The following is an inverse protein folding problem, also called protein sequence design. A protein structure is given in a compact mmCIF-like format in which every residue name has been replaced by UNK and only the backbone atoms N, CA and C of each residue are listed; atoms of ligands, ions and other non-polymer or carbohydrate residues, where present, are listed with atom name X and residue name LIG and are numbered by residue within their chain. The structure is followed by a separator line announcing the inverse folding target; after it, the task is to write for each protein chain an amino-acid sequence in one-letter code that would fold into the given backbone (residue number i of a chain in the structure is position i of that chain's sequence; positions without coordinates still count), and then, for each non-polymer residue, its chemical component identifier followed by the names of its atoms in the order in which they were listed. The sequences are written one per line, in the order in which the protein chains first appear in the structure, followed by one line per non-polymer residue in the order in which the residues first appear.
data_IF_438954086140
#
_entry.id   IF_438954086140
#
_cell.length_a   1.000
_cell.length_b   1.000
_cell.length_c   1.000
_cell.angle_alpha   90.00
_cell.angle_beta   90.00
_cell.angle_gamma   90.00
#
_symmetry.space_group_name_H-M   'P 1'
#
loop_
_entity.id
_entity.type
_entity.pdbx_description
1 polymer ?
#
# COMPACT_ATOMS: atom_id res chain seq x y z
N UNK A 1 -20.75 4.72 -3.34
CA UNK A 1 -21.13 3.00 -3.51
C UNK A 1 -20.70 2.39 -1.93
N UNK A 2 -21.55 1.79 -1.14
CA UNK A 2 -20.69 0.96 0.34
C UNK A 2 -20.13 0.03 -0.14
N UNK A 3 -18.60 0.17 0.43
CA UNK A 3 -17.29 -0.69 0.21
C UNK A 3 -17.99 -1.79 0.65
N UNK A 4 -18.08 -3.05 0.03
CA UNK A 4 -18.90 -4.21 0.26
C UNK A 4 -17.65 -4.95 1.44
N UNK A 5 -16.40 -4.90 1.25
CA UNK A 5 -15.62 -5.54 2.07
C UNK A 5 -14.80 -4.87 3.35
N UNK A 6 -14.53 -5.13 4.28
CA UNK A 6 -13.59 -5.18 5.43
C UNK A 6 -12.45 -4.87 4.93
N UNK A 7 -11.24 -4.06 5.22
CA UNK A 7 -10.10 -4.24 5.00
C UNK A 7 -9.04 -4.69 6.05
N UNK A 8 -8.01 -5.62 6.55
CA UNK A 8 -7.31 -5.77 6.86
C UNK A 8 -5.74 -5.59 6.36
N UNK A 9 -5.24 -4.87 6.62
CA UNK A 9 -4.16 -4.19 5.78
C UNK A 9 -2.80 -4.47 7.06
N UNK A 10 -1.55 -5.39 7.15
CA UNK A 10 -1.14 -5.42 8.04
C UNK A 10 0.50 -4.97 6.95
N UNK A 11 0.96 -3.68 7.82
CA UNK A 11 1.84 -2.70 7.40
C UNK A 11 3.23 -3.98 8.31
N UNK A 12 4.15 -4.13 7.86
CA UNK A 12 5.32 -5.11 8.22
C UNK A 12 6.17 -3.92 9.00
N UNK A 13 6.12 -2.80 8.32
CA UNK A 13 7.51 -1.80 8.05
C UNK A 13 8.99 -2.72 8.01
N UNK A 14 9.94 -2.28 8.70
CA UNK A 14 11.11 -3.01 8.63
C UNK A 14 11.18 -4.38 9.30
N UNK A 15 10.34 -5.12 9.40
CA UNK A 15 10.30 -6.33 10.27
C UNK A 15 9.89 -7.42 9.36
N UNK A 16 11.06 -8.57 9.76
CA UNK A 16 10.85 -10.06 9.32
C UNK A 16 11.69 -10.21 8.41
N UNK A 17 12.54 -11.49 8.28
CA UNK A 17 12.70 -12.24 7.43
C UNK A 17 12.54 -13.56 6.50
N UNK A 18 13.20 -14.17 5.86
CA UNK A 18 12.63 -15.27 5.07
C UNK A 18 12.05 -16.82 6.22
N UNK A 19 12.52 -16.71 7.93
CA UNK A 19 11.63 -17.23 8.70
C UNK A 19 10.19 -16.61 9.02
N UNK A 20 10.10 -15.20 9.44
CA UNK A 20 9.20 -14.79 9.77
C UNK A 20 7.71 -15.36 8.79
N UNK A 21 8.26 -15.79 7.63
CA UNK A 21 7.19 -16.30 6.49
C UNK A 21 6.28 -17.34 7.50
N UNK A 22 6.90 -18.39 8.44
CA UNK A 22 5.92 -19.35 8.59
C UNK A 22 5.04 -18.87 9.79
N UNK A 23 5.13 -17.50 10.01
CA UNK A 23 4.22 -17.11 11.03
C UNK A 23 2.28 -16.62 10.05
N UNK A 24 2.43 -17.00 8.66
CA UNK A 24 1.25 -16.66 8.09
C UNK A 24 0.64 -17.96 8.36
N UNK A 25 1.31 -18.96 8.34
CA UNK A 25 0.38 -20.22 8.34
C UNK A 25 -1.04 -20.19 9.53
N UNK A 26 -1.19 -19.69 10.83
CA UNK A 26 -1.98 -19.23 10.88
C UNK A 26 -2.88 -18.45 10.62
N UNK A 27 -2.78 -18.08 9.41
CA UNK A 27 -3.40 -16.76 8.88
C UNK A 27 -4.42 -17.25 7.88
N UNK A 28 -3.18 -17.95 7.06
CA UNK A 28 -3.51 -18.98 5.93
C UNK A 28 -4.55 -20.07 6.23
N UNK A 29 -4.69 -20.80 7.44
CA UNK A 29 -5.49 -21.77 7.98
C UNK A 29 -7.19 -20.63 8.20
N UNK A 30 -7.02 -19.43 8.92
CA UNK A 30 -8.42 -18.45 9.59
C UNK A 30 -8.83 -18.22 7.75
N UNK A 31 -8.29 -17.64 7.42
CA UNK A 31 -8.82 -17.27 5.86
C UNK A 31 -9.14 -18.64 5.11
N UNK A 32 -8.32 -19.59 4.81
CA UNK A 32 -9.44 -20.73 4.48
C UNK A 32 -10.65 -21.23 5.08
N UNK A 33 -11.26 -21.14 6.53
CA UNK A 33 -12.02 -21.17 7.22
C UNK A 33 -13.35 -20.27 7.07
N UNK A 34 -13.00 -19.39 6.48
CA UNK A 34 -13.72 -18.03 6.65
C UNK A 34 -13.88 -17.17 5.43
N UNK A 35 -13.73 -17.90 3.85
CA UNK A 35 -14.07 -18.00 2.47
C UNK A 35 -15.29 -17.23 2.18
N UNK A 36 -16.31 -17.38 2.70
CA UNK A 36 -17.56 -16.77 2.92
C UNK A 36 -17.42 -15.14 2.83
N UNK A 37 -16.60 -14.22 4.24
CA UNK A 37 -16.75 -13.08 4.98
C UNK A 37 -16.62 -12.13 4.12
N UNK A 38 -17.27 -11.20 4.06
CA UNK A 38 -16.74 -9.81 3.35
C UNK A 38 -15.33 -9.50 3.95
N UNK A 39 -14.54 -9.84 3.86
CA UNK A 39 -12.96 -9.15 4.39
C UNK A 39 -12.37 -9.41 3.16
N UNK A 40 -11.24 -8.90 3.48
CA UNK A 40 -9.67 -8.94 2.75
C UNK A 40 -8.81 -8.46 3.56
N UNK A 41 -7.45 -9.75 3.14
CA UNK A 41 -6.40 -9.30 3.91
C UNK A 41 -5.11 -9.51 3.09
N UNK A 42 -4.73 -8.01 3.49
CA UNK A 42 -3.08 -7.61 2.71
C UNK A 42 -2.12 -7.63 3.71
N UNK A 43 -1.14 -8.12 3.43
CA UNK A 43 -0.05 -8.20 3.89
C UNK A 43 0.78 -6.84 3.14
N UNK A 44 1.80 -6.51 4.01
CA UNK A 44 2.73 -5.27 3.00
C UNK A 44 3.97 -5.66 3.55
N UNK A 45 5.03 -6.54 3.62
CA UNK A 45 6.27 -6.55 3.88
C UNK A 45 7.28 -6.18 3.33
N UNK A 46 8.31 -5.89 4.08
CA UNK A 46 9.48 -5.22 3.03
C UNK A 46 9.78 -5.76 1.86
N UNK A 47 10.29 -4.91 1.03
CA UNK A 47 10.18 -5.35 -0.92
C UNK A 47 10.99 -7.06 -0.83
N UNK A 48 12.00 -6.93 -0.18
CA UNK A 48 12.69 -8.29 0.29
C UNK A 48 11.95 -9.74 0.32
N UNK A 49 10.82 -9.28 0.84
CA UNK A 49 9.82 -10.33 1.14
C UNK A 49 8.69 -10.58 0.30
N UNK A 50 7.92 -9.61 -0.58
CA UNK A 50 7.30 -9.62 -1.34
C UNK A 50 7.27 -10.97 -2.13
N UNK A 51 8.22 -10.94 -2.95
CA UNK A 51 8.41 -12.72 -3.84
C UNK A 51 7.94 -13.91 -2.99
N UNK A 52 8.78 -14.25 -2.06
CA UNK A 52 8.70 -15.54 -1.30
C UNK A 52 7.21 -15.62 -0.33
N UNK A 53 6.25 -14.31 0.17
CA UNK A 53 5.44 -14.44 0.61
C UNK A 53 4.20 -14.15 -0.44
N UNK A 54 4.39 -13.47 -1.84
CA UNK A 54 3.14 -13.83 -2.72
C UNK A 54 3.45 -15.68 -3.08
N UNK A 55 4.31 -16.28 -3.29
CA UNK A 55 4.76 -17.33 -4.08
C UNK A 55 3.56 -18.39 -3.15
N UNK A 56 4.13 -18.33 -1.83
CA UNK A 56 3.24 -18.70 -0.39
C UNK A 56 1.45 -18.55 -0.24
N UNK A 57 1.48 -17.19 -0.56
CA UNK A 57 0.07 -17.37 -0.92
C UNK A 57 -1.06 -17.18 -1.97
N UNK A 58 -0.57 -17.86 -2.73
CA UNK A 58 -0.75 -17.98 -4.31
C UNK A 58 -2.18 -18.53 -4.33
N UNK A 59 -2.38 -19.64 -3.55
CA UNK A 59 -3.77 -20.66 -3.65
C UNK A 59 -4.46 -19.79 -2.11
N UNK A 60 -4.37 -18.75 -1.99
CA UNK A 60 -5.26 -18.20 -0.81
C UNK A 60 -6.23 -17.35 -1.02
N UNK A 61 -6.97 -16.43 -0.44
CA UNK A 61 -7.86 -15.14 -0.45
C UNK A 61 -7.05 -14.20 -0.01
N UNK A 62 -5.63 -13.75 0.26
CA UNK A 62 -4.50 -13.06 1.66
C UNK A 62 -3.62 -12.32 0.17
N UNK A 63 -3.70 -11.37 0.02
CA UNK A 63 -3.25 -10.53 -1.07
C UNK A 63 -2.14 -9.96 -0.07
N UNK A 64 -0.84 -9.31 -1.27
CA UNK A 64 0.05 -9.22 -0.85
C UNK A 64 0.20 -7.97 -1.72
N UNK A 65 0.67 -6.29 -0.44
CA UNK A 65 0.87 -5.10 -1.27
C UNK A 65 2.28 -5.12 -0.93
N UNK A 66 2.78 -4.32 -1.31
CA UNK A 66 4.14 -2.61 -0.92
C UNK A 66 3.87 -1.73 0.21
N UNK A 67 5.36 -1.49 0.62
CA UNK A 67 5.15 -0.41 1.16
C UNK A 67 5.81 0.97 0.84
N UNK A 68 6.22 1.07 -0.45
CA UNK A 68 6.00 2.20 -0.82
C UNK A 68 6.55 1.70 -2.46
N UNK A 69 6.37 2.96 -3.52
CA UNK A 69 7.17 2.66 -4.37
C UNK A 69 7.78 3.92 -4.98
N UNK A 70 8.87 3.80 -5.68
CA UNK A 70 9.42 5.32 -6.50
C UNK A 70 8.44 5.56 -7.23
N UNK A 71 8.51 7.09 -7.59
CA UNK A 71 7.83 7.68 -8.72
C UNK A 71 7.80 7.31 -9.83
N UNK A 72 8.53 6.74 -10.47
CA UNK A 72 9.27 6.68 -11.92
C UNK A 72 8.45 5.11 -12.35
N UNK A 73 7.37 5.61 -13.53
CA UNK A 73 6.95 4.54 -14.29
C UNK A 73 8.23 3.40 -14.48
N UNK A 74 9.45 3.91 -15.31
CA UNK A 74 10.04 2.84 -16.14
C UNK A 74 11.24 2.86 -15.32
N UNK A 75 11.97 1.51 -15.84
CA UNK A 75 13.45 1.61 -15.10
C UNK A 75 14.37 2.71 -15.24
N UNK A 76 15.81 2.68 -14.51
CA UNK A 76 16.69 3.88 -14.97
C UNK A 76 17.08 3.69 -14.03
N UNK A 77 18.62 4.69 -14.23
CA UNK A 77 19.70 4.71 -12.96
C UNK A 77 18.90 5.57 -11.61
N UNK A 78 18.37 4.42 -11.13
CA UNK A 78 18.08 4.94 -9.65
C UNK A 78 18.53 3.88 -8.73
N UNK A 79 19.92 3.58 -8.26
CA UNK A 79 20.07 2.75 -7.21
C UNK A 79 19.50 2.51 -6.07
N UNK A 80 19.28 1.31 -5.79
CA UNK A 80 18.51 0.84 -4.58
C UNK A 80 17.22 1.00 -4.57
N UNK A 81 16.49 1.60 -5.63
CA UNK A 81 15.32 2.43 -5.94
C UNK A 81 13.97 0.75 -6.50
N UNK A 82 12.73 1.26 -5.76
CA UNK A 82 12.28 0.35 -6.44
C UNK A 82 10.59 0.73 -7.16
N UNK A 83 10.47 0.16 -7.70
CA UNK A 83 9.04 1.43 -8.92
C UNK A 83 7.83 0.53 -9.18
N UNK A 84 6.77 0.69 -9.00
CA UNK A 84 5.68 0.31 -9.08
C UNK A 84 5.49 -1.06 -10.27
N UNK A 85 6.07 -1.20 -11.05
CA UNK A 85 6.15 -2.23 -12.14
C UNK A 85 6.89 -3.50 -11.37
N UNK A 86 8.16 -2.59 -10.99
CA UNK A 86 9.36 -4.71 -10.51
C UNK A 86 8.21 -4.86 -9.09
N UNK A 87 7.60 -3.99 -8.73
CA UNK A 87 6.98 -4.20 -7.34
C UNK A 87 5.61 -5.38 -8.16
N UNK A 88 5.22 -5.12 -9.00
CA UNK A 88 3.80 -6.19 -9.08
C UNK A 88 4.95 -7.01 -10.62
N UNK A 89 5.88 -6.88 -10.75
CA UNK A 89 6.20 -8.34 -11.42
C UNK A 89 6.81 -9.72 -10.37
N UNK A 90 7.15 -9.44 -8.94
CA UNK A 90 7.03 -10.27 -7.83
C UNK A 90 6.29 -10.29 -7.19
N UNK A 91 4.80 -10.25 -7.73
CA UNK A 91 3.43 -10.43 -7.00
C UNK A 91 2.94 -9.58 -6.13
N UNK A 92 3.34 -8.27 -5.62
CA UNK A 92 2.75 -7.44 -5.00
C UNK A 92 1.36 -7.05 -6.33
N UNK A 93 0.18 -6.97 -5.21
CA UNK A 93 -1.59 -5.98 -5.76
C UNK A 93 -1.52 -5.03 -5.47
N UNK A 94 -1.28 -4.71 -4.14
CA UNK A 94 -1.32 -3.19 -3.54
C UNK A 94 0.36 -2.17 -3.43
N UNK A 95 0.11 -1.04 -2.88
CA UNK A 95 0.97 -0.61 -2.43
C UNK A 95 0.25 0.70 -1.93
N UNK A 96 1.30 0.98 -0.49
CA UNK A 96 0.98 2.26 0.67
C UNK A 96 1.66 2.52 -0.30
N UNK A 97 1.38 4.29 0.22
CA UNK A 97 1.23 5.51 -0.42
C UNK A 97 0.78 6.74 0.59
N UNK A 98 1.88 7.59 0.47
CA UNK A 98 1.25 8.94 1.77
C UNK A 98 1.49 8.32 3.24
N UNK A 99 2.21 7.09 3.88
CA UNK A 99 2.65 6.69 4.70
C UNK A 99 3.21 7.84 5.08
N UNK A 100 2.61 8.02 6.70
CA UNK A 100 3.55 8.95 7.77
C UNK A 100 4.90 9.39 8.03
N UNK A 101 5.51 7.87 7.73
CA UNK A 101 7.36 7.88 7.83
C UNK A 101 7.58 8.27 6.84
N UNK A 102 7.09 8.09 5.18
CA UNK A 102 7.63 8.56 4.02
C UNK A 102 7.27 9.81 3.90
N UNK A 103 6.55 10.92 4.29
CA UNK A 103 5.82 12.29 4.42
C UNK A 103 6.88 12.84 5.37
N UNK A 104 6.92 12.38 6.75
CA UNK A 104 8.13 12.95 7.37
C UNK A 104 9.84 12.86 6.71
N UNK A 105 9.73 11.85 6.09
CA UNK A 105 11.16 11.65 4.70
C UNK A 105 10.93 12.63 3.72
N UNK A 106 10.51 13.23 3.66
CA UNK A 106 9.89 14.73 2.56
C UNK A 106 8.97 14.27 1.55
N UNK A 107 8.04 13.25 1.09
CA UNK A 107 7.50 12.86 0.31
C UNK A 107 6.17 13.72 0.47
N UNK A 108 5.82 14.97 -0.13
CA UNK A 108 4.86 15.94 -0.58
C UNK A 108 4.12 15.08 -1.35
N UNK A 109 2.55 16.13 -1.40
CA UNK A 109 1.32 15.25 -2.15
C UNK A 109 1.55 15.27 -3.34
N UNK A 110 2.08 16.27 -4.32
CA UNK A 110 2.71 16.02 -5.67
C UNK A 110 3.10 14.50 -6.16
N UNK A 111 4.55 14.47 -5.33
CA UNK A 111 5.50 13.61 -5.15
C UNK A 111 4.05 12.31 -5.14
N UNK A 112 3.50 12.33 -4.04
CA UNK A 112 2.41 11.04 -3.88
C UNK A 112 1.29 10.94 -4.99
N UNK A 113 1.12 12.09 -5.09
CA UNK A 113 0.04 12.26 -6.16
C UNK A 113 0.76 11.03 -8.02
N UNK A 114 1.77 11.83 -8.37
CA UNK A 114 2.54 10.92 -9.29
C UNK A 114 2.65 9.56 -9.15
N UNK A 115 2.92 8.95 -7.53
CA UNK A 115 3.40 7.96 -7.71
C UNK A 115 1.86 6.85 -7.41
N UNK A 116 0.92 7.41 -7.26
CA UNK A 116 -0.40 7.21 -7.49
C UNK A 116 -0.48 6.55 -8.70
N UNK A 117 -0.94 8.06 -9.81
CA UNK A 117 -0.60 7.22 -11.39
C UNK A 117 -0.17 6.25 -11.85
N UNK A 118 1.44 6.51 -11.40
CA UNK A 118 2.21 5.69 -11.86
C UNK A 118 1.91 4.09 -11.47
N UNK A 119 1.62 3.79 -10.12
CA UNK A 119 1.21 2.64 -9.43
C UNK A 119 -0.14 1.99 -9.95
N UNK A 120 -1.42 2.80 -10.16
CA UNK A 120 -2.36 2.58 -11.13
C UNK A 120 -2.08 1.87 -12.53
N UNK A 121 -1.03 2.43 -13.40
CA UNK A 121 -0.29 2.86 -14.77
C UNK A 121 -0.16 1.03 -14.68
N UNK A 122 1.02 0.49 -13.69
CA UNK A 122 1.39 -0.28 -13.50
C UNK A 122 0.62 -1.54 -12.75
N UNK A 123 -0.88 -1.84 -12.70
CA UNK A 123 -1.97 -2.22 -12.04
C UNK A 123 -1.56 -2.57 -11.08
N UNK A 124 -1.70 -1.91 -9.99
CA UNK A 124 -1.26 -1.72 -8.59
C UNK A 124 -2.78 -0.88 -8.05
N UNK A 125 -3.42 -1.74 -6.86
CA UNK A 125 -4.15 -0.67 -6.22
C UNK A 125 -3.89 -0.09 -4.99
N UNK A 126 -4.03 0.73 -4.77
CA UNK A 126 -3.74 2.12 -3.79
C UNK A 126 -4.02 1.45 -2.74
N UNK A 127 -3.16 1.92 -1.40
CA UNK A 127 -3.63 2.20 0.29
C UNK A 127 -2.92 3.64 0.22
N UNK A 128 -4.09 4.61 0.24
CA UNK A 128 -3.25 5.71 0.30
C UNK A 128 -3.74 6.40 1.71
N UNK A 129 -2.16 6.66 2.23
CA UNK A 129 -2.56 7.11 3.48
C UNK A 129 -2.58 8.46 3.54
N UNK A 130 -3.17 9.21 4.56
CA UNK A 130 -3.83 10.47 4.79
C UNK A 130 -3.97 10.76 6.37
N UNK A 131 -3.11 11.92 6.98
CA UNK A 131 -3.40 12.30 8.29
C UNK A 131 -2.55 13.32 8.66
N UNK A 132 -2.76 14.13 9.81
CA UNK A 132 -2.24 15.28 10.63
C UNK A 132 -1.22 15.20 11.08
N UNK A 133 0.03 15.90 11.48
CA UNK A 133 0.69 16.10 12.30
C UNK A 133 0.10 16.40 13.78
N UNK A 134 0.77 15.91 15.00
CA UNK A 134 0.24 16.05 15.99
C UNK A 134 0.35 17.54 16.61
N UNK A 135 1.23 18.51 16.31
CA UNK A 135 0.83 19.89 15.77
C UNK A 135 0.00 20.61 15.04
N UNK A 136 -0.60 20.21 14.17
CA UNK A 136 -1.97 20.35 12.80
C UNK A 136 -2.80 19.75 13.93
N UNK A 137 -3.08 18.97 14.57
CA UNK A 137 -4.06 18.50 15.06
C UNK A 137 -4.40 19.35 16.59
N UNK A 138 -3.35 19.98 17.15
CA UNK A 138 -3.19 20.88 18.34
C UNK A 138 -3.88 22.12 17.69
N UNK A 139 -3.67 22.46 16.42
CA UNK A 139 -3.82 23.89 15.84
C UNK A 139 -5.12 23.54 15.30
N UNK A 140 -6.15 22.75 15.37
CA UNK A 140 -7.83 22.57 15.00
C UNK A 140 -7.38 22.61 13.23
N UNK A 141 -6.57 22.11 12.81
CA UNK A 141 -6.41 21.93 11.51
C UNK A 141 -6.69 20.59 10.30
N UNK A 142 -7.07 19.82 11.69
CA UNK A 142 -7.55 18.32 11.11
C UNK A 142 -7.90 18.52 9.53
N UNK A 143 -9.18 18.19 9.31
CA UNK A 143 -10.03 18.66 8.29
C UNK A 143 -9.30 19.14 7.15
N UNK A 144 -8.64 20.22 7.35
CA UNK A 144 -8.03 21.09 6.53
C UNK A 144 -6.75 20.58 5.78
N UNK A 145 -6.36 19.74 6.73
CA UNK A 145 -5.17 18.86 6.09
C UNK A 145 -5.48 17.99 5.68
N UNK A 146 -6.66 16.83 5.80
CA UNK A 146 -7.18 15.76 5.66
C UNK A 146 -7.82 16.35 3.77
N UNK A 147 -8.55 17.21 3.93
CA UNK A 147 -8.97 17.57 2.75
C UNK A 147 -8.04 18.18 1.36
N UNK A 148 -6.96 18.96 2.16
CA UNK A 148 -5.77 19.41 1.59
C UNK A 148 -5.25 18.11 0.71
N UNK A 149 -4.29 16.96 1.50
CA UNK A 149 -3.80 15.66 0.99
C UNK A 149 -4.72 14.89 0.14
N UNK A 150 -6.19 14.77 0.09
CA UNK A 150 -7.16 13.98 -0.69
C UNK A 150 -7.18 15.04 -1.94
N UNK A 151 -7.45 16.24 -2.17
CA UNK A 151 -7.42 16.90 -2.84
C UNK A 151 -5.99 17.23 -4.26
N UNK A 152 -4.82 16.81 -3.15
CA UNK A 152 -3.81 16.99 -4.00
C UNK A 152 -3.11 15.47 -4.46
N UNK A 153 -3.78 15.22 -3.50
CA UNK A 153 -2.72 13.12 -3.94
C UNK A 153 -4.21 12.62 -5.18
N UNK A 154 -5.68 13.11 -5.17
CA UNK A 154 -6.12 12.21 -5.97
C UNK A 154 -6.04 13.04 -7.30
N UNK A 155 -5.57 14.25 -7.38
CA UNK A 155 -5.73 14.96 -8.22
C UNK A 155 -5.63 14.62 -9.95
N UNK A 156 -6.86 14.73 -10.84
CA UNK A 156 -6.60 13.78 -12.09
C UNK A 156 -7.11 12.40 -12.40
N UNK A 157 -7.05 11.51 -11.26
CA UNK A 157 -6.95 10.35 -11.18
C UNK A 157 -8.61 10.06 -11.06
N UNK A 158 -8.73 9.52 -12.50
CA UNK A 158 -10.18 9.25 -12.94
C UNK A 158 -10.47 6.73 -12.18
N UNK A 159 -9.46 6.43 -12.11
CA UNK A 159 -9.61 5.06 -11.57
C UNK A 159 -10.09 5.24 -9.99
N UNK A 160 -10.42 6.16 -9.03
CA UNK A 160 -10.79 5.60 -7.91
C UNK A 160 -11.26 4.33 -7.26
N UNK A 161 -11.88 3.67 -7.81
CA UNK A 161 -12.13 2.22 -7.69
C UNK A 161 -11.12 0.96 -7.01
N UNK A 162 -9.55 2.01 -7.57
CA UNK A 162 -8.81 0.89 -7.39
C UNK A 162 -7.82 1.62 -6.15
N UNK A 163 -8.91 2.43 -5.33
CA UNK A 163 -7.95 3.06 -4.32
C UNK A 163 -8.62 2.88 -2.82
N UNK A 164 -7.95 2.56 -1.93
CA UNK A 164 -8.83 2.49 -0.41
C UNK A 164 -7.63 3.85 0.48
N UNK A 165 -8.38 4.40 1.37
CA UNK A 165 -7.90 5.60 2.07
C UNK A 165 -8.26 4.97 3.29
#
# INVERSE_FOLDING_TARGET
MTNKYMYFIANWKMFGDLKTINSLDKVIKFSKSHKKNKFKLIYCPPNTLIRPISKRLSKTNIEVGAQNSNQNLDYGAFTGQVNARMLKSVGAKYVILGHSENRMAGENDNLINLKIKNSIKSGLKIIFCIGESLKQKRDKKTNQVLNSQLKKGLKSIKKINDIII
#
